data_IF_443148854593
#
_entry.id   IF_443148854593
#
_cell.length_a   1.000
_cell.length_b   1.000
_cell.length_c   1.000
_cell.angle_alpha   90.00
_cell.angle_beta   90.00
_cell.angle_gamma   90.00
#
_symmetry.space_group_name_H-M   'P 1'
#
loop_
_entity.id
_entity.type
_entity.pdbx_description
1 polymer ?
#
# COMPACT_ATOMS: atom_id res chain seq x y z
N UNK A 1 -56.04 50.27 -43.43
CA UNK A 1 -55.59 48.83 -43.69
C UNK A 1 -53.94 48.82 -43.28
N UNK A 2 -53.41 48.24 -42.31
CA UNK A 2 -52.20 48.19 -41.95
C UNK A 2 -51.36 47.65 -43.13
N UNK A 3 -49.82 48.13 -43.40
CA UNK A 3 -48.97 47.67 -44.61
C UNK A 3 -48.23 46.31 -44.05
N UNK A 4 -48.25 44.98 -44.95
CA UNK A 4 -47.61 43.93 -44.64
C UNK A 4 -45.77 44.16 -44.30
N UNK A 5 -45.20 45.02 -44.48
CA UNK A 5 -43.73 45.27 -44.15
C UNK A 5 -43.73 45.25 -42.56
N UNK A 6 -44.74 45.78 -41.72
CA UNK A 6 -44.99 45.84 -39.83
C UNK A 6 -44.85 44.59 -39.59
N UNK A 7 -45.17 43.47 -40.12
CA UNK A 7 -45.49 42.50 -39.47
C UNK A 7 -44.50 41.33 -39.91
N UNK A 8 -43.56 41.74 -40.91
CA UNK A 8 -42.47 41.09 -40.88
C UNK A 8 -40.97 40.86 -39.60
N UNK A 9 -41.45 42.40 -39.53
CA UNK A 9 -40.19 43.19 -38.83
C UNK A 9 -40.63 42.16 -36.99
N UNK A 10 -41.73 42.24 -36.81
CA UNK A 10 -42.22 41.51 -35.45
C UNK A 10 -41.75 39.95 -35.68
N UNK A 11 -42.05 39.40 -36.59
CA UNK A 11 -41.70 37.82 -36.54
C UNK A 11 -40.15 37.44 -36.57
N UNK A 12 -39.44 38.53 -37.18
CA UNK A 12 -37.97 38.31 -37.62
C UNK A 12 -36.98 38.42 -35.97
N UNK A 13 -37.75 39.40 -35.03
CA UNK A 13 -37.14 40.10 -33.46
C UNK A 13 -37.41 39.03 -32.59
N UNK A 14 -38.83 38.05 -32.79
CA UNK A 14 -39.13 37.37 -31.71
C UNK A 14 -38.61 35.91 -32.14
N UNK A 15 -38.07 35.79 -33.10
CA UNK A 15 -37.23 34.60 -33.79
C UNK A 15 -35.54 34.60 -33.16
N UNK A 16 -35.13 35.89 -33.02
CA UNK A 16 -33.80 36.08 -32.22
C UNK A 16 -33.46 36.59 -30.87
N UNK A 17 -34.88 36.53 -30.31
CA UNK A 17 -34.94 35.95 -28.80
C UNK A 17 -34.81 34.66 -28.77
N UNK A 18 -35.70 32.90 -29.30
CA UNK A 18 -35.92 32.40 -29.18
C UNK A 18 -34.18 31.64 -29.30
N UNK A 19 -33.54 31.90 -30.54
CA UNK A 19 -32.31 31.01 -30.18
C UNK A 19 -31.12 31.92 -29.41
N UNK A 20 -31.68 32.81 -28.29
CA UNK A 20 -30.78 32.78 -27.51
C UNK A 20 -30.51 32.45 -26.24
N UNK A 21 -31.62 31.16 -25.80
CA UNK A 21 -32.09 30.67 -24.32
C UNK A 21 -31.48 29.20 -25.18
N UNK A 22 -31.29 28.46 -26.03
CA UNK A 22 -30.20 27.36 -26.33
C UNK A 22 -29.26 27.43 -26.19
N UNK A 23 -28.31 27.99 -25.70
CA UNK A 23 -27.02 28.57 -25.38
C UNK A 23 -26.22 27.77 -24.06
N UNK A 24 -27.55 27.90 -22.58
CA UNK A 24 -26.82 27.57 -21.82
C UNK A 24 -26.65 26.10 -21.73
N UNK A 25 -25.27 25.72 -22.28
CA UNK A 25 -24.84 24.33 -23.01
C UNK A 25 -24.43 24.15 -21.02
N UNK A 26 -24.57 23.14 -20.81
CA UNK A 26 -23.91 22.62 -19.33
C UNK A 26 -22.41 22.37 -19.27
N UNK A 27 -21.82 23.31 -18.97
CA UNK A 27 -20.30 23.61 -18.90
C UNK A 27 -19.52 22.39 -18.59
N UNK A 28 -19.11 21.45 -19.34
CA UNK A 28 -18.91 20.29 -18.98
C UNK A 28 -17.64 20.58 -18.60
N UNK A 29 -17.29 20.25 -17.49
CA UNK A 29 -15.88 20.72 -16.48
C UNK A 29 -15.47 19.32 -17.25
N UNK A 30 -13.45 19.91 -18.10
CA UNK A 30 -13.06 18.53 -18.28
C UNK A 30 -12.28 18.10 -16.49
N UNK A 31 -11.82 16.64 -16.90
CA UNK A 31 -11.84 16.28 -16.12
C UNK A 31 -10.24 16.45 -15.37
N UNK A 32 -10.13 16.62 -13.78
CA UNK A 32 -9.21 17.14 -13.13
C UNK A 32 -7.49 16.17 -13.31
N UNK A 33 -6.17 16.97 -13.46
CA UNK A 33 -5.38 16.80 -13.66
C UNK A 33 -4.91 15.35 -14.63
N UNK A 34 -5.21 15.97 -15.63
CA UNK A 34 -5.45 15.73 -17.09
C UNK A 34 -4.14 16.50 -17.83
N UNK A 35 -3.66 17.51 -16.90
CA UNK A 35 -2.32 18.46 -18.11
C UNK A 35 -1.60 18.26 -17.34
N UNK A 36 -0.72 17.66 -17.85
CA UNK A 36 0.92 17.71 -17.15
C UNK A 36 1.86 19.33 -17.24
N UNK A 37 2.52 19.50 -16.07
CA UNK A 37 3.14 20.17 -15.94
C UNK A 37 4.74 20.10 -15.88
N UNK A 38 5.51 21.17 -16.22
CA UNK A 38 7.04 21.05 -16.86
C UNK A 38 7.14 22.88 -16.15
N UNK A 39 6.46 23.52 -16.03
CA UNK A 39 6.72 24.55 -15.34
C UNK A 39 5.39 25.20 -14.75
N UNK A 40 5.87 24.96 -12.88
CA UNK A 40 5.06 25.12 -12.15
C UNK A 40 4.65 26.45 -12.33
N UNK A 41 6.29 27.43 -12.29
CA UNK A 41 5.50 28.89 -12.15
C UNK A 41 5.22 29.55 -12.96
N UNK A 42 4.89 29.16 -14.09
CA UNK A 42 3.70 29.49 -15.02
C UNK A 42 2.44 29.09 -14.84
N UNK A 43 1.98 27.96 -14.35
CA UNK A 43 0.83 27.48 -13.85
C UNK A 43 0.20 28.22 -12.86
N UNK A 44 1.39 28.57 -11.93
CA UNK A 44 1.02 29.15 -10.90
C UNK A 44 0.31 31.00 -10.86
N UNK A 45 1.08 31.43 -12.51
CA UNK A 45 0.93 33.04 -12.55
C UNK A 45 -0.80 32.37 -13.64
N UNK A 46 -0.94 32.13 -14.01
CA UNK A 46 -2.30 31.01 -14.86
C UNK A 46 -3.24 31.12 -14.24
N UNK A 47 -2.77 30.51 -13.02
CA UNK A 47 -4.09 29.77 -11.82
C UNK A 47 -4.09 31.60 -11.16
N UNK A 48 -3.32 32.12 -11.17
CA UNK A 48 -3.64 33.96 -10.89
C UNK A 48 -3.83 34.80 -11.36
N UNK A 49 -4.10 34.44 -13.05
CA UNK A 49 -4.69 35.29 -13.68
C UNK A 49 -6.27 34.82 -13.85
N UNK A 50 -6.52 33.28 -13.82
CA UNK A 50 -7.80 32.86 -13.36
C UNK A 50 -9.15 33.13 -12.54
N UNK A 51 -8.02 34.05 -11.38
CA UNK A 51 -8.43 34.23 -9.85
C UNK A 51 -8.21 33.01 -8.75
N UNK A 52 -7.81 31.67 -9.30
CA UNK A 52 -7.97 30.35 -8.86
C UNK A 52 -6.23 30.31 -7.83
N UNK A 53 -6.41 28.88 -7.24
CA UNK A 53 -5.11 28.86 -6.57
C UNK A 53 -4.46 27.70 -7.24
N UNK A 54 -3.50 27.33 -7.11
CA UNK A 54 -2.99 25.68 -8.23
C UNK A 54 -2.79 25.03 -7.12
N UNK A 55 -3.52 23.54 -7.78
CA UNK A 55 -3.65 22.19 -7.12
C UNK A 55 -2.56 21.29 -8.09
N UNK A 56 -1.74 20.56 -7.53
CA UNK A 56 -0.53 19.71 -8.06
C UNK A 56 -0.74 18.27 -7.58
N UNK A 57 -1.36 17.77 -8.71
CA UNK A 57 -0.81 16.16 -7.95
C UNK A 57 -0.16 15.38 -8.41
N UNK A 58 0.76 14.72 -7.89
CA UNK A 58 2.37 14.35 -7.79
C UNK A 58 1.76 12.91 -8.13
N UNK A 59 2.23 12.49 -8.99
CA UNK A 59 1.90 10.80 -9.91
C UNK A 59 3.34 9.97 -9.98
N UNK A 60 2.87 8.49 -9.94
CA UNK A 60 3.74 7.73 -11.12
C UNK A 60 2.94 6.90 -12.06
N UNK A 61 3.21 6.48 -13.19
CA UNK A 61 2.90 5.20 -13.99
C UNK A 61 2.09 3.96 -13.76
N UNK A 62 2.81 3.59 -12.37
CA UNK A 62 2.45 2.58 -11.54
C UNK A 62 1.77 2.71 -10.18
N UNK A 63 1.21 3.84 -10.24
CA UNK A 63 0.38 3.96 -8.74
C UNK A 63 -0.77 3.63 -9.10
N UNK A 64 -1.72 2.50 -8.37
CA UNK A 64 -2.47 1.80 -7.90
C UNK A 64 -3.50 3.08 -7.55
N UNK A 65 -3.15 3.65 -6.70
CA UNK A 65 -4.37 4.82 -6.29
C UNK A 65 -4.39 5.87 -7.22
N UNK A 66 -3.35 5.93 -7.40
CA UNK A 66 -3.25 7.31 -8.86
C UNK A 66 -4.06 7.08 -9.62
N UNK A 67 -4.32 5.54 -10.22
CA UNK A 67 -5.28 5.25 -11.33
C UNK A 67 -6.43 5.17 -11.25
N UNK A 68 -6.84 4.61 -9.81
CA UNK A 68 -8.17 4.44 -9.06
C UNK A 68 -8.95 6.10 -9.10
N UNK A 69 -7.52 7.07 -8.17
CA UNK A 69 -8.75 8.27 -8.67
C UNK A 69 -8.56 9.21 -9.60
N UNK A 70 -8.07 8.72 -10.57
CA UNK A 70 -8.34 8.87 -12.30
C UNK A 70 -9.62 8.94 -12.39
N UNK A 71 -9.74 7.36 -12.42
CA UNK A 71 -11.08 6.54 -12.83
C UNK A 71 -12.45 7.31 -11.83
N UNK A 72 -11.88 7.41 -11.01
CA UNK A 72 -13.26 7.13 -10.30
C UNK A 72 -13.56 8.86 -9.40
N UNK A 73 -12.13 9.36 -9.09
CA UNK A 73 -12.62 10.85 -8.16
C UNK A 73 -12.44 12.35 -9.76
N UNK A 74 -11.54 12.17 -10.51
CA UNK A 74 -10.96 13.13 -11.24
C UNK A 74 -12.11 13.19 -12.28
N UNK A 75 -13.13 11.99 -12.38
CA UNK A 75 -14.06 11.99 -13.68
C UNK A 75 -15.24 12.47 -12.97
N UNK A 76 -15.81 12.27 -11.62
CA UNK A 76 -17.02 13.05 -11.02
C UNK A 76 -17.33 14.17 -11.36
N UNK A 77 -18.36 14.34 -12.22
CA UNK A 77 -19.12 15.87 -12.28
C UNK A 77 -18.68 16.74 -11.08
N UNK A 78 -19.27 16.13 -9.92
CA UNK A 78 -20.09 17.00 -8.97
C UNK A 78 -18.39 17.01 -8.31
N UNK A 79 -17.30 16.58 -8.04
CA UNK A 79 -15.77 16.87 -7.80
C UNK A 79 -15.58 18.16 -8.63
N UNK A 80 -15.58 17.64 -9.83
CA UNK A 80 -14.78 18.36 -11.08
C UNK A 80 -15.47 19.71 -10.75
N UNK A 81 -16.74 20.01 -10.80
CA UNK A 81 -17.25 21.40 -11.17
C UNK A 81 -17.12 21.98 -9.92
N UNK A 82 -16.95 21.60 -8.17
CA UNK A 82 -16.30 22.47 -7.34
C UNK A 82 -15.17 22.51 -7.26
N UNK A 83 -14.48 21.69 -7.31
CA UNK A 83 -12.72 22.19 -7.24
C UNK A 83 -12.40 23.05 -8.60
N UNK A 84 -12.68 22.89 -9.85
CA UNK A 84 -12.09 23.73 -10.70
C UNK A 84 -12.74 25.31 -10.48
N UNK A 85 -13.72 25.28 -9.76
CA UNK A 85 -14.01 26.96 -8.86
C UNK A 85 -12.67 27.27 -8.78
N UNK A 86 -12.17 26.74 -7.88
CA UNK A 86 -10.95 27.33 -6.70
C UNK A 86 -9.66 26.87 -7.25
N UNK A 87 -9.78 25.85 -8.07
CA UNK A 87 -7.79 25.64 -8.56
C UNK A 87 -8.19 25.49 -9.83
N UNK A 88 -7.01 25.78 -10.64
CA UNK A 88 -6.10 25.11 -11.63
C UNK A 88 -5.44 23.76 -11.54
N UNK A 89 -5.85 22.60 -11.43
CA UNK A 89 -5.38 21.48 -11.40
C UNK A 89 -4.48 20.84 -12.30
N UNK A 90 -3.26 20.42 -12.07
CA UNK A 90 -1.87 20.07 -12.93
C UNK A 90 -1.48 18.92 -12.30
N UNK A 91 -1.02 17.88 -13.20
CA UNK A 91 0.12 16.67 -12.56
C UNK A 91 1.07 16.80 -12.87
N UNK A 92 2.03 15.97 -11.83
CA UNK A 92 3.09 16.20 -12.47
C UNK A 92 4.07 14.16 -12.25
N UNK A 93 4.43 13.93 -12.81
CA UNK A 93 4.70 12.65 -12.89
C UNK A 93 6.33 12.48 -12.58
N UNK A 94 6.52 12.20 -11.57
CA UNK A 94 7.65 11.67 -10.65
C UNK A 94 8.77 10.51 -11.63
N UNK A 95 8.45 9.89 -11.93
CA UNK A 95 9.23 9.31 -12.99
C UNK A 95 9.86 10.32 -14.52
N UNK A 96 9.07 10.84 -14.70
CA UNK A 96 9.87 11.84 -15.31
C UNK A 96 11.51 11.91 -15.39
N UNK A 97 11.98 11.63 -16.28
CA UNK A 97 13.61 12.48 -16.90
C UNK A 97 13.98 13.48 -16.95
N UNK A 98 12.62 13.86 -17.48
CA UNK A 98 13.34 15.45 -17.91
C UNK A 98 12.92 16.80 -16.94
N UNK A 99 13.69 17.70 -16.10
CA UNK A 99 13.41 18.64 -15.22
C UNK A 99 12.49 19.22 -15.29
N UNK A 100 12.20 19.65 -14.63
CA UNK A 100 10.58 21.21 -14.33
C UNK A 100 11.23 22.28 -14.04
N UNK A 101 10.46 23.29 -13.99
CA UNK A 101 10.82 24.19 -13.51
C UNK A 101 9.65 24.64 -12.04
N UNK A 102 10.29 24.47 -11.02
CA UNK A 102 9.52 24.70 -9.81
C UNK A 102 9.54 25.63 -9.38
N UNK A 103 8.53 26.29 -8.52
CA UNK A 103 7.72 27.72 -8.14
C UNK A 103 8.57 28.71 -7.71
N UNK A 104 9.88 28.37 -7.42
CA UNK A 104 10.66 29.39 -7.23
C UNK A 104 11.86 29.59 -8.63
N UNK A 105 11.33 29.51 -9.51
CA UNK A 105 11.78 29.50 -10.84
C UNK A 105 13.16 28.24 -11.03
N UNK A 106 13.86 27.81 -9.99
CA UNK A 106 14.81 26.64 -10.13
C UNK A 106 14.35 25.36 -10.87
N UNK A 107 15.13 24.79 -11.86
CA UNK A 107 15.10 23.52 -12.83
C UNK A 107 15.37 22.72 -11.48
N UNK A 108 15.21 21.10 -11.73
CA UNK A 108 15.43 20.19 -10.68
C UNK A 108 14.59 18.88 -10.64
N UNK A 109 15.35 17.79 -10.55
CA UNK A 109 13.63 16.50 -10.87
C UNK A 109 12.21 16.84 -10.69
N UNK A 110 11.84 16.42 -10.76
CA UNK A 110 10.09 16.52 -10.33
C UNK A 110 9.85 15.60 -8.90
N UNK A 111 10.70 14.79 -8.21
CA UNK A 111 11.00 13.96 -7.39
C UNK A 111 11.40 15.02 -6.50
N UNK A 112 12.50 15.52 -6.37
CA UNK A 112 13.23 16.35 -5.33
C UNK A 112 12.23 17.63 -5.17
N UNK A 113 11.37 18.18 -6.46
CA UNK A 113 10.58 18.87 -5.62
C UNK A 113 9.33 18.37 -4.75
N UNK A 114 8.80 17.14 -5.50
CA UNK A 114 8.03 16.53 -4.03
C UNK A 114 8.63 16.64 -3.11
N UNK A 115 9.76 15.67 -2.47
CA UNK A 115 10.20 15.51 -1.35
C UNK A 115 10.83 17.22 -0.67
N UNK A 116 11.02 18.55 -0.93
CA UNK A 116 11.13 19.64 -0.46
C UNK A 116 9.27 19.70 -0.06
N UNK A 117 8.37 19.27 -0.62
CA UNK A 117 6.87 19.61 0.09
C UNK A 117 6.75 18.32 0.86
N UNK A 118 7.71 17.38 0.98
CA UNK A 118 6.86 16.92 2.38
C UNK A 118 6.36 15.24 1.34
N UNK A 119 6.33 15.51 0.10
CA UNK A 119 5.23 14.24 -0.47
C UNK A 119 6.15 13.24 -1.00
N UNK A 120 6.20 12.36 -0.08
CA UNK A 120 6.95 11.02 -0.18
C UNK A 120 6.56 9.80 -0.68
N UNK A 121 5.21 10.37 -1.00
CA UNK A 121 4.09 8.76 -1.62
C UNK A 121 3.41 9.46 -2.57
N UNK A 122 3.02 8.28 -3.44
CA UNK A 122 1.46 8.70 -4.34
C UNK A 122 0.17 8.14 -4.07
N UNK A 123 -0.74 8.45 -4.78
CA UNK A 123 -0.62 10.37 -5.03
C UNK A 123 -0.51 11.25 -3.62
N UNK A 124 -0.07 12.23 -4.00
CA UNK A 124 0.08 13.55 -3.46
C UNK A 124 -0.46 14.81 -4.08
N UNK A 125 -0.99 15.66 -2.87
CA UNK A 125 -1.67 16.49 -3.47
C UNK A 125 -1.19 18.11 -2.82
N UNK A 126 -0.73 19.14 -3.53
CA UNK A 126 -0.19 19.96 -3.18
C UNK A 126 -0.63 21.37 -3.71
N UNK A 127 -1.26 22.11 -2.44
CA UNK A 127 -1.91 23.15 -3.00
C UNK A 127 -1.26 24.74 -2.50
N UNK A 128 -1.55 26.05 -3.86
CA UNK A 128 -0.31 26.90 -3.24
C UNK A 128 -1.53 27.99 -3.78
N UNK A 129 -1.16 29.28 -3.47
CA UNK A 129 -1.99 30.27 -3.57
C UNK A 129 -1.50 30.96 -5.07
N UNK A 130 -2.16 31.95 -5.35
CA UNK A 130 -1.91 32.39 -6.74
C UNK A 130 -0.01 33.48 -7.46
N UNK A 131 0.34 33.26 -5.83
CA UNK A 131 1.85 33.78 -5.85
C UNK A 131 2.77 32.63 -5.81
N UNK A 132 2.45 31.31 -5.68
CA UNK A 132 2.90 30.28 -5.53
C UNK A 132 4.02 29.59 -3.96
N UNK A 133 3.16 30.41 -3.27
CA UNK A 133 3.62 30.21 -2.08
C UNK A 133 2.27 28.82 -1.64
N UNK A 134 3.34 27.81 -0.69
CA UNK A 134 2.63 26.54 -0.07
C UNK A 134 1.44 26.45 0.51
N UNK A 135 0.74 26.33 0.38
CA UNK A 135 -0.59 26.41 1.25
C UNK A 135 -1.19 25.19 2.51
N UNK A 136 -1.03 24.11 1.41
CA UNK A 136 -1.16 22.38 2.20
C UNK A 136 -1.23 21.53 1.38
N UNK A 137 -0.57 20.31 1.96
CA UNK A 137 -0.58 19.02 1.37
C UNK A 137 -1.35 17.87 1.69
N UNK A 138 -1.91 17.21 0.69
CA UNK A 138 -2.48 15.76 1.59
C UNK A 138 -2.16 14.76 0.54
N UNK A 139 -1.43 13.35 1.39
CA UNK A 139 -0.75 12.44 0.40
C UNK A 139 -1.78 11.22 0.94
N UNK A 140 -2.00 10.39 0.15
CA UNK A 140 -2.70 9.26 -0.35
C UNK A 140 -4.24 9.50 -0.97
N UNK A 141 -4.90 8.22 -0.98
CA UNK A 141 -6.10 8.52 -2.14
C UNK A 141 -7.76 9.18 -1.16
N UNK A 142 -8.46 9.94 -1.49
CA UNK A 142 -9.29 9.88 -0.97
C UNK A 142 -10.88 9.76 -1.94
N UNK A 143 -11.80 9.51 -0.94
CA UNK A 143 -12.85 8.73 -1.86
C UNK A 143 -13.34 10.31 -2.62
N UNK A 144 -14.60 10.30 -3.62
CA UNK A 144 -14.94 11.56 -4.08
C UNK A 144 -15.61 12.57 -3.04
N UNK A 145 -16.38 12.47 -2.29
CA UNK A 145 -16.90 13.48 -1.22
C UNK A 145 -15.77 13.92 -0.30
N UNK A 146 -14.92 13.13 0.17
CA UNK A 146 -13.40 13.34 0.76
C UNK A 146 -12.17 14.36 0.41
N UNK A 147 -12.60 14.34 -1.45
CA UNK A 147 -11.50 15.21 -2.17
C UNK A 147 -12.23 16.17 -2.39
N UNK A 148 -13.85 16.21 -2.52
CA UNK A 148 -14.11 17.76 -2.51
C UNK A 148 -13.83 18.21 -1.23
N UNK A 149 -14.20 17.75 -0.05
CA UNK A 149 -14.37 18.33 1.32
C UNK A 149 -12.56 18.62 1.46
N UNK A 150 -11.68 18.42 0.82
CA UNK A 150 -10.12 18.60 0.52
C UNK A 150 -10.24 19.78 0.14
N UNK A 151 -10.80 20.22 -1.17
CA UNK A 151 -10.69 21.14 -1.96
C UNK A 151 -11.40 21.99 -1.21
N UNK A 152 -12.53 22.59 -0.69
CA UNK A 152 -13.13 23.28 0.13
C UNK A 152 -12.74 23.45 1.41
N UNK A 153 -11.54 22.85 2.36
CA UNK A 153 -11.28 22.82 3.54
C UNK A 153 -9.80 23.92 3.32
N UNK A 154 -8.74 23.73 1.93
CA UNK A 154 -7.82 24.47 1.34
C UNK A 154 -8.27 25.90 0.74
N UNK A 155 -9.00 25.79 0.66
CA UNK A 155 -10.04 27.36 -0.34
C UNK A 155 -10.16 27.86 0.74
N UNK A 156 -11.23 27.76 2.09
CA UNK A 156 -11.15 28.33 2.94
C UNK A 156 -10.26 28.76 3.83
N UNK A 157 -8.77 28.01 3.68
CA UNK A 157 -7.88 27.86 4.86
C UNK A 157 -8.28 27.18 6.31
N UNK A 158 -8.92 26.32 6.28
CA UNK A 158 -9.45 25.99 7.30
C UNK A 158 -8.22 25.05 7.79
N UNK A 159 -7.56 24.65 7.28
CA UNK A 159 -5.88 23.78 7.93
C UNK A 159 -5.16 24.85 8.73
N UNK A 160 -5.66 26.42 8.93
CA UNK A 160 -5.28 27.32 9.88
C UNK A 160 -5.44 27.07 11.07
N UNK A 161 -6.81 26.27 11.24
CA UNK A 161 -7.60 26.35 12.04
C UNK A 161 -7.77 24.68 12.88
N UNK A 162 -7.80 23.55 12.37
CA UNK A 162 -7.99 22.22 12.72
C UNK A 162 -7.44 21.17 11.63
N UNK A 163 -7.35 20.31 11.94
CA UNK A 163 -6.49 19.21 10.77
C UNK A 163 -7.63 18.43 9.76
N UNK A 164 -7.72 18.22 8.69
CA UNK A 164 -7.97 17.26 7.97
C UNK A 164 -8.58 16.50 8.25
N UNK A 165 -9.78 16.20 8.32
CA UNK A 165 -10.34 14.92 8.98
C UNK A 165 -11.09 14.30 7.88
N UNK A 166 -10.66 12.58 7.29
CA UNK A 166 -11.40 11.77 6.31
C UNK A 166 -12.40 11.14 6.73
N UNK A 167 -13.18 10.49 6.05
CA UNK A 167 -14.16 9.52 6.31
C UNK A 167 -13.34 8.36 6.82
N UNK A 168 -14.32 7.63 7.08
CA UNK A 168 -14.36 6.30 7.06
C UNK A 168 -13.85 4.73 6.32
N UNK A 169 -14.67 5.30 5.04
CA UNK A 169 -14.22 5.02 4.08
C UNK A 169 -12.39 5.25 3.20
N UNK A 170 -12.17 6.64 3.48
CA UNK A 170 -11.14 7.20 3.00
C UNK A 170 -9.73 6.20 3.97
N UNK A 171 -10.04 6.68 4.67
CA UNK A 171 -9.62 5.95 6.18
C UNK A 171 -9.02 4.21 5.66
N UNK A 172 -10.17 3.92 5.36
CA UNK A 172 -9.91 1.96 4.82
C UNK A 172 -9.39 1.92 3.76
N UNK A 173 -9.28 2.70 3.00
CA UNK A 173 -8.41 2.87 1.41
C UNK A 173 -7.43 3.27 1.33
N UNK A 174 -7.02 3.93 2.13
CA UNK A 174 -5.45 4.26 2.65
C UNK A 174 -4.47 3.74 3.76
N UNK A 175 -5.43 2.64 4.33
CA UNK A 175 -5.41 1.54 5.13
C UNK A 175 -3.53 0.88 4.54
N UNK A 176 -2.70 0.83 5.57
CA UNK A 176 -1.39 -0.33 4.84
C UNK A 176 -1.68 -1.23 4.34
N UNK A 177 -1.45 -1.57 3.35
CA UNK A 177 -1.36 -2.83 2.73
C UNK A 177 -0.18 -3.63 2.40
N UNK A 178 -0.11 -5.00 2.76
CA UNK A 178 1.26 -6.04 2.61
C UNK A 178 1.45 -5.56 0.57
N UNK A 179 2.80 -5.60 0.26
CA UNK A 179 3.30 -5.64 -1.06
C UNK A 179 3.29 -6.89 -1.49
N UNK A 180 3.37 -7.85 -0.72
CA UNK A 180 3.49 -9.27 -1.26
C UNK A 180 2.88 -9.74 -1.47
N UNK A 181 2.64 -10.85 -2.72
CA UNK A 181 1.83 -11.85 -3.41
C UNK A 181 0.01 -12.22 -2.44
N UNK A 182 -0.65 -11.73 -2.99
CA UNK A 182 -1.72 -12.88 -1.85
C UNK A 182 -1.41 -14.41 -1.68
N UNK A 183 -1.21 -14.89 -0.97
CA UNK A 183 -1.53 -16.56 -0.94
C UNK A 183 -2.57 -16.99 -2.21
N UNK A 184 -1.73 -18.09 -2.88
CA UNK A 184 -1.92 -18.61 -3.86
C UNK A 184 -3.38 -19.57 -3.23
N UNK A 185 -4.17 -19.81 -4.34
CA UNK A 185 -5.86 -20.49 -4.08
C UNK A 185 -5.36 -21.44 -3.67
N UNK A 186 -6.06 -22.56 -2.51
CA UNK A 186 -5.47 -23.45 -2.16
C UNK A 186 -3.97 -23.69 -1.25
N UNK A 187 -3.58 -22.74 -0.37
CA UNK A 187 -2.77 -22.76 0.14
C UNK A 187 -3.76 -22.70 1.52
N UNK A 188 -3.47 -23.17 2.69
CA UNK A 188 -3.69 -23.84 3.71
C UNK A 188 -3.27 -22.05 4.87
N UNK A 189 -4.22 -21.49 5.18
CA UNK A 189 -4.19 -19.83 5.88
C UNK A 189 -3.04 -20.18 7.00
N UNK A 190 -3.60 -21.82 7.64
CA UNK A 190 -2.18 -21.79 9.10
C UNK A 190 -2.37 -23.24 8.42
N UNK A 191 -0.80 -22.97 7.58
CA UNK A 191 0.11 -24.64 7.91
C UNK A 191 0.21 -25.07 8.96
N UNK A 192 0.58 -26.33 9.21
CA UNK A 192 0.88 -27.31 10.35
C UNK A 192 2.11 -27.93 9.72
N UNK A 193 2.59 -27.52 10.66
CA UNK A 193 4.58 -28.55 10.70
C UNK A 193 5.11 -28.93 11.77
N UNK A 194 5.76 -29.94 12.15
CA UNK A 194 6.86 -30.32 13.30
C UNK A 194 7.80 -30.55 12.84
N UNK A 195 8.95 -29.46 13.02
CA UNK A 195 10.14 -29.61 12.45
C UNK A 195 11.18 -29.47 13.58
N UNK A 196 12.16 -30.19 14.07
CA UNK A 196 13.02 -29.62 15.28
C UNK A 196 13.79 -28.00 14.85
N UNK A 197 14.23 -27.74 16.02
CA UNK A 197 15.11 -26.32 15.64
C UNK A 197 16.46 -27.30 16.02
N UNK A 198 17.43 -25.87 15.50
CA UNK A 198 18.88 -26.57 16.40
C UNK A 198 19.22 -27.11 17.25
N UNK A 199 18.70 -27.11 18.03
CA UNK A 199 18.55 -27.31 19.72
C UNK A 199 18.12 -28.24 20.14
N UNK A 200 17.08 -29.59 18.92
CA UNK A 200 16.32 -30.01 19.45
C UNK A 200 15.45 -30.11 19.57
N UNK A 201 14.69 -29.06 19.85
CA UNK A 201 13.92 -28.68 19.65
C UNK A 201 12.09 -28.77 18.95
N UNK A 202 11.18 -29.29 19.02
CA UNK A 202 10.31 -29.75 18.00
C UNK A 202 9.38 -28.21 17.90
N UNK A 203 9.23 -27.46 16.90
CA UNK A 203 8.32 -26.52 16.88
C UNK A 203 7.30 -26.46 15.72
N UNK A 204 6.40 -25.28 15.97
CA UNK A 204 5.17 -25.71 15.06
C UNK A 204 5.00 -24.02 14.63
N UNK A 205 4.25 -23.69 13.61
CA UNK A 205 4.08 -22.35 13.85
C UNK A 205 3.41 -21.80 14.54
N UNK A 206 2.22 -22.49 15.32
CA UNK A 206 1.67 -22.36 16.66
C UNK A 206 2.78 -21.50 17.94
N UNK A 207 3.89 -21.96 18.20
CA UNK A 207 4.88 -21.69 19.27
C UNK A 207 5.67 -20.17 18.96
N UNK A 208 5.14 -19.31 17.67
CA UNK A 208 5.24 -18.51 17.52
C UNK A 208 4.33 -17.20 17.23
N UNK A 209 3.01 -17.77 17.58
CA UNK A 209 1.68 -16.83 18.21
C UNK A 209 2.29 -15.48 18.68
N UNK A 210 1.90 -14.36 18.53
CA UNK A 210 2.29 -13.12 19.11
C UNK A 210 3.43 -12.24 18.17
N UNK A 211 4.08 -13.01 17.35
CA UNK A 211 5.02 -12.49 16.31
C UNK A 211 4.52 -12.53 14.94
N UNK A 212 5.36 -11.48 14.10
CA UNK A 212 5.04 -11.65 12.71
C UNK A 212 6.05 -12.78 12.34
N UNK A 213 5.74 -13.83 11.51
CA UNK A 213 7.23 -14.43 10.68
C UNK A 213 6.79 -14.55 9.46
N UNK A 214 8.37 -14.38 9.22
CA UNK A 214 8.92 -14.60 7.60
C UNK A 214 9.60 -15.81 7.50
N UNK A 215 9.29 -17.12 6.92
CA UNK A 215 9.47 -18.27 6.64
C UNK A 215 10.14 -18.36 5.33
N UNK A 216 10.98 -18.80 5.06
CA UNK A 216 12.09 -19.24 3.91
C UNK A 216 12.34 -20.17 4.03
N UNK A 217 12.27 -20.87 2.54
CA UNK A 217 13.02 -22.57 2.60
C UNK A 217 13.79 -22.47 1.57
N UNK A 218 14.60 -23.81 1.67
CA UNK A 218 15.90 -23.48 0.98
C UNK A 218 17.19 -24.63 1.36
N UNK A 219 17.84 -24.93 0.86
CA UNK A 219 19.13 -25.63 1.63
C UNK A 219 20.36 -25.32 2.01
N UNK A 220 21.19 -25.32 2.77
CA UNK A 220 22.57 -24.59 3.28
C UNK A 220 23.72 -24.51 1.97
N UNK A 221 23.58 -25.28 1.30
CA UNK A 221 24.90 -25.28 0.28
C UNK A 221 24.01 -24.47 -1.11
N UNK A 222 23.19 -23.95 -1.20
CA UNK A 222 22.35 -23.31 -2.29
C UNK A 222 23.56 -22.21 -2.17
N UNK A 223 23.91 -22.44 -3.73
CA UNK A 223 25.11 -21.20 -4.43
C UNK A 223 24.73 -19.80 -4.09
N UNK A 224 23.48 -19.45 -4.53
CA UNK A 224 22.83 -17.80 -4.71
C UNK A 224 21.50 -18.00 -4.07
N UNK A 225 20.25 -18.15 -4.23
CA UNK A 225 18.78 -17.63 -3.97
C UNK A 225 18.51 -17.73 -2.46
N UNK A 226 19.50 -18.70 -1.80
CA UNK A 226 19.19 -18.85 -0.70
C UNK A 226 19.97 -17.86 0.65
N UNK A 227 21.56 -17.66 0.42
CA UNK A 227 22.22 -16.29 1.25
C UNK A 227 21.58 -15.54 0.70
N UNK A 228 21.46 -15.18 -0.46
CA UNK A 228 20.82 -13.51 -1.03
C UNK A 228 19.62 -13.75 -0.01
N UNK A 229 18.46 -14.16 -0.11
CA UNK A 229 17.19 -14.13 0.30
C UNK A 229 17.19 -13.83 1.88
N UNK A 230 18.08 -14.41 2.69
CA UNK A 230 18.51 -14.56 4.16
C UNK A 230 19.47 -13.49 4.38
N UNK A 231 20.30 -12.69 3.49
CA UNK A 231 20.77 -11.56 3.44
C UNK A 231 19.70 -10.47 3.70
N UNK A 232 18.13 -10.51 2.66
CA UNK A 232 17.33 -9.26 2.39
C UNK A 232 16.07 -9.28 3.45
N UNK A 233 16.20 -10.57 4.40
CA UNK A 233 15.36 -10.33 5.15
C UNK A 233 16.59 -10.17 6.43
N UNK A 234 17.47 -10.31 7.06
CA UNK A 234 18.13 -9.33 7.43
C UNK A 234 18.46 -7.88 7.94
N UNK A 235 18.32 -7.66 6.22
CA UNK A 235 18.50 -5.98 5.87
C UNK A 235 17.17 -5.51 6.15
N UNK A 236 16.29 -6.61 5.22
CA UNK A 236 14.56 -5.56 6.06
C UNK A 236 14.23 -5.79 7.38
N UNK A 237 14.93 -6.95 8.41
CA UNK A 237 14.66 -6.81 9.95
C UNK A 237 15.74 -5.30 10.35
N UNK A 238 16.66 -5.26 9.94
CA UNK A 238 17.39 -4.16 10.96
C UNK A 238 16.46 -2.92 10.33
N UNK A 239 16.00 -2.69 9.03
CA UNK A 239 15.41 -1.64 8.85
C UNK A 239 14.49 -1.09 9.72
N UNK A 240 13.88 -2.30 10.39
CA UNK A 240 12.14 -1.91 11.58
C UNK A 240 12.41 -1.41 12.65
N UNK A 241 12.03 -0.24 13.08
CA UNK A 241 11.98 0.47 14.36
C UNK A 241 12.43 -0.66 15.60
N UNK A 242 12.94 -0.56 16.19
CA UNK A 242 13.66 -1.84 17.53
C UNK A 242 12.75 -2.10 18.11
N UNK A 243 11.63 -1.45 18.38
CA UNK A 243 10.20 -2.30 18.89
C UNK A 243 9.35 -3.16 18.12
N UNK A 244 9.46 -2.80 16.67
CA UNK A 244 8.92 -3.79 15.89
C UNK A 244 10.00 -4.85 15.46
N UNK A 245 11.40 -4.86 15.29
CA UNK A 245 12.30 -6.09 15.10
C UNK A 245 12.07 -6.41 15.88
N UNK A 246 11.91 -6.95 17.46
CA UNK A 246 11.82 -7.26 18.37
C UNK A 246 10.68 -8.64 17.96
N UNK A 247 9.56 -8.02 17.36
CA UNK A 247 8.14 -8.74 16.76
C UNK A 247 8.09 -9.59 16.32
N UNK A 248 9.24 -9.62 14.96
CA UNK A 248 9.50 -10.43 13.60
C UNK A 248 10.43 -11.75 14.24
N UNK A 249 9.91 -12.29 13.58
CA UNK A 249 10.46 -14.15 13.56
C UNK A 249 11.30 -14.94 12.47
N UNK A 250 12.30 -14.94 11.85
CA UNK A 250 12.59 -15.85 10.75
C UNK A 250 12.85 -16.98 11.03
N UNK A 251 12.15 -17.71 10.38
CA UNK A 251 12.35 -19.11 10.39
C UNK A 251 13.03 -19.61 8.64
N UNK A 252 14.23 -20.42 8.88
CA UNK A 252 14.59 -20.76 7.85
C UNK A 252 14.58 -22.43 7.98
N UNK A 253 13.24 -23.15 7.24
CA UNK A 253 13.42 -24.53 6.86
C UNK A 253 14.48 -24.79 5.88
N UNK A 254 15.37 -26.27 6.01
CA UNK A 254 15.77 -27.14 5.25
C UNK A 254 14.89 -27.94 4.57
N UNK A 255 15.04 -27.80 3.09
CA UNK A 255 14.34 -29.08 1.86
C UNK A 255 15.10 -30.05 2.12
N UNK A 256 16.45 -29.89 2.18
CA UNK A 256 18.00 -31.19 2.20
C UNK A 256 18.36 -31.57 3.54
N UNK A 257 17.20 -32.57 3.98
CA UNK A 257 17.68 -33.15 5.52
C UNK A 257 18.81 -34.30 5.47
N UNK A 258 19.21 -34.54 4.40
CA UNK A 258 20.49 -35.73 4.15
C UNK A 258 21.99 -34.54 4.13
N UNK A 259 21.86 -33.74 3.93
CA UNK A 259 22.94 -32.75 3.92
C UNK A 259 23.36 -31.68 4.94
N UNK A 260 22.11 -31.05 5.23
CA UNK A 260 22.05 -30.52 6.40
C UNK A 260 21.53 -31.02 7.82
N UNK A 261 22.44 -30.71 8.56
CA UNK A 261 22.33 -31.10 9.79
C UNK A 261 22.06 -30.16 11.02
N UNK A 262 21.75 -29.79 12.45
CA UNK A 262 21.47 -29.19 13.42
C UNK A 262 22.61 -28.38 13.54
N UNK A 263 23.62 -29.12 13.53
CA UNK A 263 25.54 -28.25 13.77
C UNK A 263 25.02 -27.19 12.60
N UNK A 264 25.55 -27.62 11.47
CA UNK A 264 25.95 -27.14 10.00
C UNK A 264 24.07 -25.88 9.82
N UNK A 265 23.51 -26.37 10.25
CA UNK A 265 22.28 -25.38 9.76
C UNK A 265 22.11 -24.23 10.50
N UNK A 266 22.82 -24.43 12.28
CA UNK A 266 23.04 -23.50 13.35
C UNK A 266 23.89 -22.34 12.78
N UNK A 267 24.86 -22.42 12.45
CA UNK A 267 26.23 -21.57 11.68
C UNK A 267 25.58 -21.08 10.80
N UNK A 268 25.35 -22.09 9.99
CA UNK A 268 24.44 -20.96 8.77
C UNK A 268 23.29 -20.07 8.68
N UNK A 269 22.50 -19.99 9.95
CA UNK A 269 21.31 -19.07 9.56
C UNK A 269 22.05 -18.10 10.85
N UNK A 270 23.04 -18.30 11.41
CA UNK A 270 23.73 -17.16 13.04
C UNK A 270 24.10 -16.27 12.00
N UNK A 271 24.85 -16.35 10.61
CA UNK A 271 25.54 -15.99 9.72
C UNK A 271 24.61 -14.14 9.43
N UNK A 272 23.46 -15.03 9.27
CA UNK A 272 22.26 -13.95 8.85
C UNK A 272 21.57 -13.08 10.70
N UNK A 273 22.19 -13.85 11.51
CA UNK A 273 21.64 -12.79 12.54
C UNK A 273 21.34 -11.48 12.38
N UNK A 274 20.31 -10.46 12.53
CA UNK A 274 20.36 -9.14 12.63
C UNK A 274 20.31 -8.57 13.75
N UNK A 275 20.89 -7.44 13.62
CA UNK A 275 21.22 -6.40 15.08
C UNK A 275 20.43 -6.18 15.29
N UNK A 276 20.05 -6.38 17.35
CA UNK A 276 18.90 -5.48 17.76
C UNK A 276 17.60 -6.45 17.55
N UNK A 277 17.79 -7.56 17.03
CA UNK A 277 16.95 -8.21 16.11
C UNK A 277 16.52 -9.97 16.94
N UNK A 278 15.30 -10.64 16.75
CA UNK A 278 15.67 -12.10 17.08
C UNK A 278 16.64 -13.00 15.93
N UNK A 279 17.16 -14.26 16.56
CA UNK A 279 18.12 -14.98 15.96
C UNK A 279 16.89 -15.65 15.20
N UNK A 280 17.95 -15.86 13.85
CA UNK A 280 17.32 -16.48 12.78
C UNK A 280 17.43 -17.92 13.29
N UNK A 281 16.13 -18.99 12.94
CA UNK A 281 15.69 -19.97 13.43
C UNK A 281 16.06 -21.35 12.15
N UNK A 282 16.97 -22.05 12.19
CA UNK A 282 17.02 -22.97 11.05
C UNK A 282 15.92 -24.22 12.02
N UNK A 283 14.97 -24.78 10.86
CA UNK A 283 14.78 -25.57 11.45
C UNK A 283 15.13 -26.83 10.32
N UNK A 284 14.54 -28.23 10.64
CA UNK A 284 14.85 -29.31 9.81
C UNK A 284 14.20 -30.57 10.34
N UNK A 285 13.78 -31.68 9.54
CA UNK A 285 13.02 -33.04 9.87
C UNK A 285 13.76 -34.18 8.66
N UNK A 286 13.12 -34.89 9.31
CA UNK A 286 13.53 -36.22 8.58
C UNK A 286 12.92 -35.99 7.54
N UNK A 287 13.01 -37.01 6.52
CA UNK A 287 12.73 -36.75 5.12
C UNK A 287 11.19 -37.05 5.13
N UNK A 288 10.41 -37.94 5.98
CA UNK A 288 8.74 -37.56 6.18
C UNK A 288 8.24 -36.26 6.77
N UNK A 289 9.19 -35.31 7.58
CA UNK A 289 8.33 -34.09 7.84
C UNK A 289 8.37 -33.14 7.36
N UNK A 290 9.69 -33.37 5.95
CA UNK A 290 10.05 -32.26 5.26
C UNK A 290 9.16 -32.49 4.09
N UNK A 291 9.00 -33.40 3.36
CA UNK A 291 7.77 -33.83 2.27
C UNK A 291 6.28 -33.58 2.92
N UNK A 292 5.99 -33.69 4.34
CA UNK A 292 4.37 -32.92 4.85
C UNK A 292 4.56 -31.67 4.55
N UNK A 293 5.79 -30.69 4.49
CA UNK A 293 6.22 -29.25 4.77
C UNK A 293 5.63 -28.96 3.33
N UNK A 294 6.66 -29.68 2.60
CA UNK A 294 6.08 -29.30 1.18
C UNK A 294 4.96 -29.74 0.53
N UNK A 295 4.41 -30.53 0.66
CA UNK A 295 2.90 -30.88 0.34
C UNK A 295 1.70 -29.70 1.18
N UNK A 296 1.93 -29.55 2.48
CA UNK A 296 1.35 -28.41 2.72
C UNK A 296 1.60 -26.68 2.83
N UNK A 297 2.58 -26.56 2.34
CA UNK A 297 3.13 -25.56 1.25
C UNK A 297 3.13 -25.16 0.08
N UNK A 298 2.86 -26.36 -0.58
CA UNK A 298 2.64 -26.75 -2.17
C UNK A 298 4.00 -26.25 -2.53
N UNK A 299 4.83 -26.80 -1.83
CA UNK A 299 6.06 -26.26 -2.83
C UNK A 299 6.69 -27.12 -3.82
N UNK A 300 7.92 -26.40 -4.50
CA UNK A 300 8.53 -27.70 -5.53
C UNK A 300 9.95 -27.39 -4.67
N UNK A 301 10.29 -28.86 -5.02
CA UNK A 301 11.44 -29.23 -4.46
C UNK A 301 12.43 -30.42 -5.12
N UNK A 302 13.01 -30.36 -6.17
CA UNK A 302 13.44 -31.44 -7.34
C UNK A 302 14.98 -30.96 -7.46
N UNK A 303 15.61 -32.33 -7.27
CA UNK A 303 16.94 -32.82 -7.23
C UNK A 303 17.62 -32.73 -8.84
N UNK A 304 18.71 -31.58 -8.90
CA UNK A 304 19.13 -31.87 -10.42
C UNK A 304 20.54 -31.54 -10.24
N UNK A 305 21.10 -32.44 -11.07
CA UNK A 305 22.51 -33.20 -10.69
C UNK A 305 23.45 -32.12 -11.26
N UNK A 306 24.54 -32.13 -10.31
CA UNK A 306 25.89 -31.38 -10.61
C UNK A 306 27.40 -32.03 -10.57
N UNK A 307 27.93 -31.48 -11.50
CA UNK A 307 28.94 -31.88 -11.48
C UNK A 307 29.98 -31.76 -10.48
N UNK A 308 29.88 -30.72 -9.51
CA UNK A 308 30.51 -29.73 -8.19
C UNK A 308 30.12 -30.64 -7.21
N UNK A 309 28.94 -30.46 -7.29
CA UNK A 309 28.42 -30.83 -5.82
C UNK A 309 27.27 -31.84 -5.61
N UNK A 310 27.44 -32.99 -6.33
CA UNK A 310 26.40 -33.62 -6.59
C UNK A 310 25.36 -33.67 -7.13
N UNK A 311 24.43 -32.82 -6.43
CA UNK A 311 23.11 -32.54 -7.09
C UNK A 311 23.06 -30.92 -6.45
N UNK A 312 21.89 -30.26 -6.91
CA UNK A 312 20.94 -29.15 -6.37
C UNK A 312 19.95 -29.25 -6.18
N UNK A 313 19.48 -28.10 -5.39
CA UNK A 313 17.53 -28.40 -5.40
C UNK A 313 17.10 -27.00 -6.54
N UNK A 314 15.93 -27.73 -7.36
CA UNK A 314 14.94 -26.29 -7.62
C UNK A 314 14.05 -26.42 -7.09
N UNK A 315 14.21 -25.14 -5.90
CA UNK A 315 12.84 -24.87 -5.10
C UNK A 315 11.84 -23.72 -5.34
N UNK A 316 10.41 -23.80 -4.59
CA UNK A 316 10.09 -22.48 -4.60
C UNK A 316 10.93 -21.40 -4.45
N UNK A 317 11.10 -20.25 -4.67
CA UNK A 317 11.67 -18.86 -3.80
C UNK A 317 10.87 -18.18 -3.68
N UNK A 318 11.20 -17.39 -2.11
CA UNK A 318 10.38 -16.38 -1.82
C UNK A 318 10.01 -16.49 0.01
N UNK A 319 9.64 -15.77 0.06
CA UNK A 319 9.31 -15.58 1.93
C UNK A 319 8.19 -15.82 2.02
N UNK A 320 7.43 -16.69 2.74
CA UNK A 320 6.03 -16.62 3.35
C UNK A 320 6.02 -15.60 4.13
N UNK A 321 5.42 -14.83 4.17
CA UNK A 321 4.63 -13.81 5.39
C UNK A 321 3.31 -14.42 6.84
N UNK A 322 3.53 -14.59 7.64
CA UNK A 322 2.82 -14.35 8.54
C UNK A 322 1.95 -13.92 10.14
N UNK A 323 0.83 -13.02 9.69
CA UNK A 323 0.84 -12.66 11.13
C UNK A 323 1.05 -13.10 12.42
N UNK A 324 0.13 -12.14 13.47
CA UNK A 324 0.68 -12.48 15.17
C UNK A 324 0.01 -13.57 15.12
N UNK A 325 -1.02 -14.50 14.91
CA UNK A 325 -1.99 -14.85 14.50
C UNK A 325 -1.93 -16.41 14.16
N UNK A 326 -0.50 -16.55 13.53
CA UNK A 326 -0.06 -17.44 12.39
C UNK A 326 -0.57 -17.90 11.19
N UNK A 327 -1.70 -16.66 10.81
CA UNK A 327 -2.50 -16.72 9.18
C UNK A 327 -1.40 -16.24 8.07
N UNK A 328 -1.55 -17.22 6.94
CA UNK A 328 -0.68 -16.31 6.21
C UNK A 328 -1.07 -15.66 5.54
N UNK A 329 -0.27 -14.42 5.45
CA UNK A 329 -0.87 -13.31 4.45
C UNK A 329 -0.36 -12.71 3.36
N UNK A 330 0.72 -13.25 3.02
CA UNK A 330 1.18 -13.12 1.38
C UNK A 330 2.50 -13.89 1.63
N UNK A 331 3.39 -13.99 0.22
CA UNK A 331 4.68 -14.46 -0.39
C UNK A 331 4.85 -13.23 -0.33
N UNK A 332 6.64 -13.13 -0.15
CA UNK A 332 7.30 -12.13 -0.75
C UNK A 332 8.12 -13.14 -2.13
N UNK A 333 7.88 -12.72 -3.08
CA UNK A 333 9.02 -13.36 -4.26
C UNK A 333 10.07 -13.02 -4.11
N UNK A 334 11.41 -13.81 -4.80
CA UNK A 334 12.68 -13.73 -4.78
C UNK A 334 12.88 -12.52 -5.78
N UNK A 335 13.55 -11.34 -5.11
CA UNK A 335 13.99 -10.11 -5.67
C UNK A 335 12.97 -9.05 -5.18
N UNK A 336 11.86 -9.25 -4.48
CA UNK A 336 11.39 -8.20 -4.13
C UNK A 336 12.27 -7.29 -3.33
N UNK A 337 12.06 -5.62 -3.72
CA UNK A 337 12.65 -4.96 -3.01
C UNK A 337 13.06 -4.91 -1.38
N UNK A 338 14.22 -5.16 -0.55
CA UNK A 338 14.60 -4.78 0.59
C UNK A 338 13.63 -3.82 1.33
N UNK A 339 13.15 -2.67 0.91
CA UNK A 339 12.22 -1.89 1.89
C UNK A 339 10.73 -2.54 1.50
N UNK A 340 10.30 -3.06 0.50
CA UNK A 340 8.89 -3.30 0.54
C UNK A 340 8.68 -4.83 1.17
N UNK A 341 9.84 -5.80 1.63
CA UNK A 341 9.72 -6.54 2.26
C UNK A 341 9.91 -6.28 3.79
N UNK A 342 10.50 -5.02 4.04
CA UNK A 342 10.83 -4.38 5.81
C UNK A 342 9.29 -3.79 5.79
N UNK A 343 8.70 -2.92 4.67
CA UNK A 343 7.51 -2.25 4.95
C UNK A 343 6.66 -3.05 5.35
N UNK A 344 6.47 -4.45 4.63
CA UNK A 344 5.50 -5.82 5.06
C UNK A 344 5.23 -6.23 6.22
N UNK A 345 6.71 -6.58 6.63
CA UNK A 345 6.98 -7.43 8.09
C UNK A 345 6.96 -6.20 9.14
N UNK A 346 7.36 -4.76 8.92
CA UNK A 346 6.68 -3.72 9.67
C UNK A 346 5.07 -3.85 10.39
N UNK A 347 4.46 -3.22 9.25
CA UNK A 347 3.03 -4.02 9.07
C UNK A 347 2.38 -5.17 9.86
N UNK A 348 2.84 -6.41 9.61
CA UNK A 348 2.52 -7.77 10.14
C UNK A 348 2.88 -7.44 12.10
N UNK A 349 4.22 -6.77 12.03
CA UNK A 349 4.34 -6.38 13.53
C UNK A 349 4.61 -5.78 14.27
N UNK A 350 3.50 -4.65 13.64
CA UNK A 350 2.44 -3.44 14.43
C UNK A 350 0.92 -4.03 14.88
N UNK A 351 0.62 -5.09 13.78
CA UNK A 351 -0.90 -5.78 14.35
C UNK A 351 -0.73 -5.93 15.35
N UNK A 352 -2.35 -5.76 15.86
CA UNK A 352 -2.57 -5.89 17.81
C UNK A 352 -2.61 -7.79 18.03
N UNK A 353 -2.20 -7.65 18.75
CA UNK A 353 -2.54 -9.37 19.44
C UNK A 353 -3.72 -9.57 19.26
N UNK A 354 -4.18 -10.61 18.19
CA UNK A 354 -5.44 -11.16 18.20
C UNK A 354 -5.87 -11.70 19.61
N UNK A 355 -6.78 -10.48 19.94
CA UNK A 355 -7.40 -11.34 21.35
C UNK A 355 -8.73 -12.52 20.87
N UNK A 356 -8.24 -13.70 21.20
CA UNK A 356 -9.24 -14.81 20.70
C UNK A 356 -10.64 -14.59 21.12
N UNK A 357 -11.55 -14.14 20.41
CA UNK A 357 -12.75 -13.64 21.02
C UNK A 357 -13.56 -15.52 21.21
N UNK A 358 -12.66 -16.39 21.02
CA UNK A 358 -13.81 -17.65 21.38
C UNK A 358 -14.03 -17.59 23.01
N UNK A 359 -13.68 -16.81 23.59
CA UNK A 359 -14.01 -16.79 25.48
C UNK A 359 -15.32 -16.10 25.52
N UNK A 360 -15.45 -14.91 25.40
CA UNK A 360 -16.66 -14.25 25.45
C UNK A 360 -17.96 -14.59 25.04
N UNK A 361 -18.54 -15.84 24.66
CA UNK A 361 -19.86 -16.66 24.33
C UNK A 361 -20.78 -16.89 25.32
N UNK A 362 -19.37 -17.56 26.15
CA UNK A 362 -19.78 -18.68 27.44
C UNK A 362 -19.85 -18.06 28.71
N UNK A 363 -19.88 -16.76 28.70
CA UNK A 363 -20.08 -15.80 29.65
C UNK A 363 -21.76 -15.30 30.12
N UNK A 364 -22.36 -14.90 28.59
CA UNK A 364 -23.43 -13.93 28.43
C UNK A 364 -24.95 -15.04 28.82
N UNK A 365 -24.82 -16.60 28.57
CA UNK A 365 -25.63 -17.47 28.85
C UNK A 365 -25.96 -18.04 30.72
N UNK A 366 -25.34 -17.79 31.50
CA UNK A 366 -25.52 -18.00 32.74
C UNK A 366 -26.78 -16.84 33.39
N UNK A 367 -26.87 -15.74 32.98
CA UNK A 367 -27.27 -14.24 33.42
C UNK A 367 -29.17 -14.44 33.24
N UNK A 368 -29.61 -15.48 32.56
CA UNK A 368 -31.01 -15.58 32.32
C UNK A 368 -31.97 -16.73 32.58
N UNK A 369 -31.68 -17.25 34.01
CA UNK A 369 -32.24 -18.65 34.81
C UNK A 369 -32.34 -17.55 35.74
N UNK A 370 -33.14 -17.08 36.30
CA UNK A 370 -33.32 -16.59 37.57
C UNK A 370 -35.23 -16.60 38.02
N UNK A 371 -35.59 -17.43 38.16
CA UNK A 371 -36.79 -17.43 39.11
C UNK A 371 -38.09 -17.59 38.94
N UNK A 372 -38.85 -18.06 38.64
CA UNK A 372 -40.52 -17.64 39.11
C UNK A 372 -40.69 -17.56 40.39
N UNK A 373 -41.60 -16.84 41.37
CA UNK A 373 -42.02 -16.78 42.33
C UNK A 373 -43.21 -17.17 42.58
N UNK A 374 -43.82 -18.28 43.36
CA UNK A 374 -44.65 -18.50 43.51
C UNK A 374 -45.98 -17.42 44.27
N UNK A 375 -47.05 -16.94 43.73
CA UNK A 375 -47.83 -16.50 44.95
C UNK A 375 -49.02 -16.95 45.00
N UNK A 376 -50.25 -17.19 45.70
CA UNK A 376 -50.86 -17.82 46.19
C UNK A 376 -52.26 -17.01 45.42
#
# INVERSE_FOLDING_TARGET
MPSPSRILGLLVLLAALASAAAGAGEARFSPLFTREATDLQAEARAARAEGRKLAVAFTLPDCPGCREMERTVFQDPGVTARFSRHYRSVKVDLARSEPILDLAGRRGSAGDFARQLGAFATPSFAFFDGRGEFLYRHTGTLAAADFSRLGQYVARAAYEQYPFASTRATQAANAPRLQAEPPAAGLPRRPEFRLADTAGKVRRLADFRGRAVALAVGYSQCPDVCPTTLAELKAAVEALPAAQRRQVQVLFVTLDPERDHAALLREYVAAFAPQGGRPFLGLWGGDSATADLIRELQLVAERQPSESMGYTLDHTAGVFLFDKAGVLRGLSPYGQPVDALAADLGLLAAEPKHRDKTIQVATDQHLTQGNPRHVH
#
